data_IF_677100261118
#
_entry.id   IF_677100261118
#
_cell.length_a   1.000
_cell.length_b   1.000
_cell.length_c   1.000
_cell.angle_alpha   90.00
_cell.angle_beta   90.00
_cell.angle_gamma   90.00
#
_symmetry.space_group_name_H-M   'P 1'
#
loop_
_entity.id
_entity.type
_entity.pdbx_description
1 polymer ?
#
# COMPACT_ATOMS: atom_id res chain seq x y z
N UNK A 1 4.74 -14.67 7.12
CA UNK A 1 4.94 -13.81 8.04
C UNK A 1 5.15 -12.52 7.65
N UNK A 2 5.30 -11.90 6.35
CA UNK A 2 5.22 -10.79 6.56
C UNK A 2 3.89 -9.82 6.78
N UNK A 3 2.79 -10.16 6.63
CA UNK A 3 1.74 -9.67 6.59
C UNK A 3 1.30 -9.34 8.36
N UNK A 4 1.84 -10.02 9.44
CA UNK A 4 1.86 -9.19 10.89
C UNK A 4 2.72 -8.82 10.75
N UNK A 5 4.09 -8.72 10.41
CA UNK A 5 4.88 -7.36 10.87
C UNK A 5 4.45 -5.96 10.13
N UNK A 6 4.06 -6.09 9.11
CA UNK A 6 3.24 -4.80 8.45
C UNK A 6 1.98 -4.47 9.36
N UNK A 7 1.25 -5.21 9.62
CA UNK A 7 -0.04 -4.70 10.85
C UNK A 7 0.82 -4.46 12.58
N UNK A 8 2.03 -4.75 12.48
CA UNK A 8 2.61 -3.95 13.66
C UNK A 8 2.95 -3.05 13.53
N UNK A 9 3.69 -2.70 12.48
CA UNK A 9 4.05 -1.55 11.46
C UNK A 9 2.88 -0.50 11.58
N UNK A 10 2.13 -0.80 11.27
CA UNK A 10 0.80 -0.07 11.48
C UNK A 10 0.21 0.89 12.60
N UNK A 11 0.01 -0.48 13.65
CA UNK A 11 -0.50 -0.25 14.63
C UNK A 11 0.73 0.83 15.11
N UNK A 12 2.29 0.53 15.29
CA UNK A 12 3.02 1.68 16.07
C UNK A 12 2.85 2.50 15.82
N UNK A 13 2.83 2.74 14.37
CA UNK A 13 2.95 4.17 13.64
C UNK A 13 1.41 4.70 14.27
N UNK A 14 0.35 4.03 13.63
CA UNK A 14 -0.92 4.75 14.48
C UNK A 14 -0.38 5.30 16.20
N UNK A 15 0.12 4.95 16.79
CA UNK A 15 0.37 5.16 17.98
C UNK A 15 1.11 6.51 18.58
N UNK A 16 2.42 6.33 17.46
CA UNK A 16 3.51 7.40 17.49
C UNK A 16 2.69 8.74 16.83
N UNK A 17 2.12 8.74 16.03
CA UNK A 17 1.56 9.77 15.15
C UNK A 17 0.01 10.39 15.57
N UNK A 18 -0.44 9.77 16.40
CA UNK A 18 -1.59 10.02 17.44
C UNK A 18 -1.17 11.26 18.77
N UNK A 19 -2.22 12.31 18.20
CA UNK A 19 -2.17 13.38 19.13
C UNK A 19 -2.37 13.14 20.89
N UNK A 20 -3.07 11.32 20.85
CA UNK A 20 -3.31 11.09 22.13
C UNK A 20 -3.13 9.21 21.95
N UNK A 21 -1.58 9.24 22.07
CA UNK A 21 -1.49 7.63 21.70
C UNK A 21 -1.40 6.68 23.00
N UNK A 22 -2.19 7.21 24.42
CA UNK A 22 -2.78 6.39 25.50
C UNK A 22 -4.08 5.87 24.92
N UNK A 23 -4.81 6.69 24.17
CA UNK A 23 -6.47 6.35 23.92
C UNK A 23 -5.86 5.48 22.28
N UNK A 24 -5.07 5.73 21.64
CA UNK A 24 -5.06 5.15 20.11
C UNK A 24 -4.26 3.65 20.92
N UNK A 25 -3.69 3.27 21.79
CA UNK A 25 -3.56 2.07 22.29
C UNK A 25 -5.13 1.35 22.74
N UNK A 26 -5.53 2.12 23.68
CA UNK A 26 -7.33 1.62 24.01
C UNK A 26 -7.92 0.82 22.96
N UNK A 27 -7.62 1.73 21.93
CA UNK A 27 -8.61 1.97 20.71
C UNK A 27 -7.96 0.14 20.02
N UNK A 28 -6.77 0.26 19.62
CA UNK A 28 -6.35 -1.44 19.26
C UNK A 28 -6.22 -2.26 20.16
N UNK A 29 -6.46 -2.27 21.84
CA UNK A 29 -6.44 -3.27 22.68
C UNK A 29 -7.73 -3.96 22.19
N UNK A 30 -8.98 -2.66 22.21
CA UNK A 30 -10.58 -2.96 22.29
C UNK A 30 -10.47 -3.53 20.85
N UNK A 31 -10.38 -3.21 19.95
CA UNK A 31 -10.16 -4.30 18.35
C UNK A 31 -9.70 -5.27 18.64
N UNK A 32 -8.46 -5.64 19.53
CA UNK A 32 -8.50 -7.18 19.55
C UNK A 32 -9.38 -7.77 20.73
N UNK A 33 -10.10 -6.98 21.36
CA UNK A 33 -10.90 -7.71 22.27
C UNK A 33 -10.44 -8.33 23.52
N UNK A 34 -8.93 -7.67 23.77
CA UNK A 34 -7.97 -7.75 25.14
C UNK A 34 -8.53 -7.07 26.23
N UNK A 35 -8.53 -7.45 27.45
CA UNK A 35 -8.54 -7.14 28.47
C UNK A 35 -7.06 -6.42 28.98
N UNK A 36 -7.63 -5.28 29.94
CA UNK A 36 -6.20 -4.42 30.71
C UNK A 36 -5.40 -5.57 31.26
N UNK A 37 -6.03 -6.56 32.23
CA UNK A 37 -5.41 -7.54 32.92
C UNK A 37 -4.89 -8.65 32.05
N UNK A 38 -5.10 -8.69 30.82
CA UNK A 38 -4.78 -9.24 29.57
C UNK A 38 -3.30 -9.07 29.21
N UNK A 39 -3.41 -8.07 28.65
CA UNK A 39 -2.68 -7.12 28.28
C UNK A 39 -0.75 -6.98 29.40
N UNK A 40 -1.44 -6.62 30.61
CA UNK A 40 -0.36 -6.34 31.65
C UNK A 40 0.01 -7.56 31.93
N UNK A 41 -0.63 -9.05 32.21
CA UNK A 41 0.12 -9.89 32.23
C UNK A 41 0.72 -10.20 31.49
N UNK A 42 1.12 -10.38 29.77
CA UNK A 42 1.96 -10.56 28.86
C UNK A 42 3.42 -9.91 28.81
N UNK A 43 2.59 -8.14 29.46
CA UNK A 43 3.75 -7.31 29.94
C UNK A 43 4.56 -7.39 30.64
N UNK A 44 4.28 -8.05 31.51
CA UNK A 44 4.90 -8.14 32.88
C UNK A 44 4.58 -6.92 33.91
N UNK A 45 3.86 -6.20 33.22
CA UNK A 45 3.53 -4.81 34.59
C UNK A 45 2.08 -4.73 35.28
N UNK A 46 2.09 -3.89 36.36
CA UNK A 46 0.80 -3.82 36.67
C UNK A 46 -0.26 -3.53 36.10
N UNK A 47 -1.79 -3.39 36.32
CA UNK A 47 -2.82 -3.11 35.41
C UNK A 47 -3.24 -1.99 35.48
N UNK A 48 -2.74 -1.37 36.62
CA UNK A 48 -2.58 0.50 36.72
C UNK A 48 -2.30 1.37 35.62
N UNK A 49 -1.15 0.71 35.32
CA UNK A 49 0.34 1.21 34.29
C UNK A 49 -0.76 0.93 33.21
N UNK A 50 -1.48 0.40 32.27
CA UNK A 50 -2.17 0.12 31.56
C UNK A 50 -3.19 1.23 31.21
N UNK A 51 -4.04 1.10 32.70
CA UNK A 51 -5.23 2.15 32.76
C UNK A 51 -4.35 3.31 33.15
N UNK A 52 -3.06 3.77 33.07
CA UNK A 52 -2.44 5.23 33.37
C UNK A 52 -2.45 5.73 31.93
N UNK A 53 -1.85 4.91 30.74
CA UNK A 53 -2.00 5.32 29.47
C UNK A 53 -3.11 5.42 29.00
N UNK A 54 -4.26 4.31 29.02
CA UNK A 54 -4.86 4.78 28.37
C UNK A 54 -5.74 6.09 29.08
N UNK A 55 -5.81 6.13 30.15
CA UNK A 55 -6.41 7.51 30.48
C UNK A 55 -5.47 8.54 30.43
N UNK A 56 -5.11 8.72 29.86
CA UNK A 56 -4.01 9.86 29.51
C UNK A 56 -3.22 10.37 30.63
N UNK A 57 -3.24 9.65 31.71
CA UNK A 57 -2.46 10.10 33.01
C UNK A 57 -0.93 10.18 32.82
N UNK A 58 -0.41 9.21 32.26
CA UNK A 58 0.67 9.36 31.35
C UNK A 58 0.83 9.78 29.62
N UNK A 59 1.14 11.09 29.64
CA UNK A 59 1.01 11.56 28.59
C UNK A 59 1.56 10.49 27.37
N UNK A 60 2.43 10.22 26.66
CA UNK A 60 3.04 9.39 26.08
C UNK A 60 4.04 8.65 26.64
N UNK A 61 3.49 6.77 26.13
CA UNK A 61 4.66 6.02 26.32
C UNK A 61 5.64 6.08 25.31
N UNK A 62 7.34 5.27 25.69
CA UNK A 62 8.34 5.46 25.27
C UNK A 62 8.19 4.41 24.13
N UNK A 63 9.15 4.47 22.92
CA UNK A 63 9.49 3.92 21.72
C UNK A 63 9.36 2.50 22.45
N UNK A 64 10.03 1.80 23.31
CA UNK A 64 10.10 0.20 23.79
C UNK A 64 8.95 0.07 24.48
N UNK A 65 8.27 0.98 24.88
CA UNK A 65 6.54 0.23 25.51
C UNK A 65 5.82 0.12 24.54
N UNK A 66 6.12 0.82 23.21
CA UNK A 66 4.99 1.09 22.06
C UNK A 66 5.34 -0.57 21.74
N UNK A 67 6.40 -0.88 21.53
CA UNK A 67 7.10 -1.99 20.67
C UNK A 67 6.12 -3.43 21.21
N UNK A 68 6.63 -3.24 22.50
CA UNK A 68 6.35 -4.28 23.29
C UNK A 68 4.48 -4.34 23.44
N UNK A 69 3.76 -3.13 23.66
CA UNK A 69 2.57 -3.47 23.28
C UNK A 69 2.00 -3.66 22.40
N UNK A 70 2.49 -3.55 20.88
CA UNK A 70 2.05 -3.77 19.79
C UNK A 70 2.33 -5.61 19.77
N UNK A 71 3.34 -6.17 20.09
CA UNK A 71 3.90 -6.94 20.05
C UNK A 71 2.81 -8.18 21.12
N UNK A 72 2.82 -7.86 22.08
CA UNK A 72 2.01 -8.54 23.03
C UNK A 72 0.58 -8.40 22.60
N UNK A 73 -0.07 -7.28 22.01
CA UNK A 73 -1.67 -7.13 21.28
C UNK A 73 -1.41 -8.56 20.03
N UNK A 74 -0.44 -8.20 19.41
CA UNK A 74 -0.85 -10.09 18.18
C UNK A 74 -0.35 -10.95 18.96
N UNK A 75 0.60 -11.31 19.91
CA UNK A 75 0.68 -12.23 20.62
C UNK A 75 -0.26 -12.81 20.94
N UNK A 76 -1.02 -12.66 22.18
CA UNK A 76 -2.24 -12.45 23.11
C UNK A 76 -3.68 -12.85 21.71
N UNK A 77 -3.42 -12.44 20.64
CA UNK A 77 -4.99 -13.03 19.75
C UNK A 77 -3.95 -14.03 19.39
N UNK A 78 -3.13 -13.99 18.91
CA UNK A 78 -2.44 -15.58 17.82
C UNK A 78 -2.29 -16.80 18.82
N UNK A 79 -2.30 -16.48 20.26
CA UNK A 79 -2.17 -17.34 21.34
C UNK A 79 -3.99 -18.55 21.18
N UNK A 80 -4.40 -17.11 20.83
CA UNK A 80 -6.68 -17.29 20.91
C UNK A 80 -6.80 -18.00 19.50
N UNK A 81 -5.54 -18.10 18.70
CA UNK A 81 -6.37 -18.73 17.07
C UNK A 81 -6.28 -17.53 16.22
N UNK A 82 -5.86 -16.40 16.23
CA UNK A 82 -5.23 -15.77 15.74
C UNK A 82 -6.79 -14.67 14.73
N UNK A 83 -7.99 -15.07 15.20
CA UNK A 83 -8.69 -14.10 13.76
C UNK A 83 -8.55 -12.60 13.66
N UNK A 84 -8.17 -12.10 14.98
CA UNK A 84 -7.91 -10.28 14.43
C UNK A 84 -7.18 -10.16 13.73
N UNK A 85 -6.05 -10.78 14.28
CA UNK A 85 -4.03 -10.88 13.26
C UNK A 85 -4.90 -11.10 12.09
N UNK A 86 -5.08 -12.03 11.87
CA UNK A 86 -5.67 -12.20 10.52
C UNK A 86 -6.12 -11.28 9.67
N UNK A 87 -7.72 -10.65 10.06
CA UNK A 87 -8.81 -9.90 9.23
C UNK A 87 -7.90 -8.48 9.52
N UNK A 88 -7.36 -8.05 10.63
CA UNK A 88 -6.35 -6.81 10.19
C UNK A 88 -5.12 -6.76 9.73
N UNK A 89 -4.87 -8.09 9.28
CA UNK A 89 -3.73 -8.15 8.35
C UNK A 89 -4.34 -8.50 7.26
N UNK A 90 -4.93 -9.37 7.13
CA UNK A 90 -5.53 -8.95 5.35
C UNK A 90 -6.07 -8.09 4.67
N UNK A 91 -6.67 -6.82 5.87
CA UNK A 91 -7.24 -4.98 5.30
C UNK A 91 -6.35 -4.17 5.14
N UNK A 92 -5.05 -4.89 5.98
CA UNK A 92 -3.76 -3.73 5.86
C UNK A 92 -2.37 -4.37 5.59
N UNK A 93 -2.59 -5.81 4.71
CA UNK A 93 -2.41 -6.37 3.71
C UNK A 93 -2.81 -5.81 2.54
N UNK A 94 -1.23 -5.21 1.96
CA UNK A 94 -1.29 -4.99 0.62
C UNK A 94 -0.87 -6.06 0.20
N UNK A 95 -1.37 -7.02 -1.12
CA UNK A 95 -0.91 -7.90 -2.03
C UNK A 95 0.52 -7.29 -2.26
N UNK A 96 1.54 -8.19 -1.76
CA UNK A 96 2.54 -8.41 -2.52
C UNK A 96 3.09 -7.77 -3.68
N UNK A 97 3.48 -6.36 -3.31
CA UNK A 97 3.46 -5.54 -4.97
C UNK A 97 4.34 -5.98 -5.35
N UNK A 98 5.42 -6.99 -5.13
CA UNK A 98 6.24 -7.22 -6.05
C UNK A 98 5.91 -8.73 -6.75
N UNK A 99 4.61 -8.94 -6.49
CA UNK A 99 3.83 -10.25 -6.99
C UNK A 99 3.64 -10.28 -8.55
N UNK A 100 3.16 -8.80 -8.75
CA UNK A 100 2.90 -8.18 -10.07
C UNK A 100 3.71 -7.33 -10.65
N UNK A 101 4.38 -5.98 -10.21
CA UNK A 101 5.57 -5.29 -9.65
C UNK A 101 6.53 -6.42 -10.38
N UNK A 102 6.93 -6.24 -11.37
CA UNK A 102 8.10 -6.98 -11.74
C UNK A 102 9.82 -6.18 -11.74
N UNK A 103 9.47 -4.73 -11.33
CA UNK A 103 10.82 -3.36 -11.48
C UNK A 103 9.97 -2.27 -10.78
N UNK A 104 10.61 -1.83 -10.35
CA UNK A 104 10.24 -0.49 -9.70
C UNK A 104 11.90 0.64 -9.55
N UNK A 105 11.69 1.68 -10.10
CA UNK A 105 12.65 2.42 -9.53
C UNK A 105 12.24 3.97 -9.90
N UNK A 106 12.65 4.90 -9.03
CA UNK A 106 12.43 6.01 -8.89
C UNK A 106 13.31 6.86 -9.05
N UNK A 107 13.33 8.03 -10.07
CA UNK A 107 14.38 8.91 -10.60
C UNK A 107 14.63 9.81 -9.48
N UNK A 108 16.38 9.68 -9.02
CA UNK A 108 16.69 11.57 -8.52
C UNK A 108 16.41 12.85 -9.04
N UNK A 109 16.29 12.78 -10.47
CA UNK A 109 15.93 14.21 -10.60
C UNK A 109 14.86 13.33 -11.68
N UNK A 110 13.46 14.28 -11.81
CA UNK A 110 12.26 13.56 -12.65
C UNK A 110 12.91 13.90 -13.86
N UNK A 111 12.19 13.19 -15.16
CA UNK A 111 12.69 12.95 -16.24
C UNK A 111 11.72 13.30 -17.61
N UNK A 112 11.53 14.08 -18.48
CA UNK A 112 10.62 14.50 -19.49
C UNK A 112 10.32 13.36 -20.33
N UNK A 113 8.98 12.87 -20.34
CA UNK A 113 8.40 12.07 -21.20
C UNK A 113 8.79 11.50 -22.42
N UNK A 114 9.70 12.58 -23.54
CA UNK A 114 9.87 12.23 -24.28
C UNK A 114 11.47 11.78 -24.55
N UNK A 115 12.34 12.24 -23.56
CA UNK A 115 13.54 11.73 -22.97
C UNK A 115 13.39 10.62 -22.66
N UNK A 116 12.44 9.53 -21.70
CA UNK A 116 12.34 8.57 -21.27
C UNK A 116 11.50 7.86 -22.58
N UNK A 117 10.87 7.89 -23.10
CA UNK A 117 10.58 7.04 -24.52
C UNK A 117 11.28 6.67 -25.66
N UNK A 118 12.78 7.91 -25.92
CA UNK A 118 13.61 7.78 -26.73
C UNK A 118 14.66 6.86 -26.29
N UNK A 119 14.57 6.75 -24.76
CA UNK A 119 15.37 5.66 -23.88
C UNK A 119 15.18 4.36 -23.78
N UNK A 120 13.99 4.16 -24.09
CA UNK A 120 13.19 2.61 -24.38
C UNK A 120 12.43 2.64 -25.45
N UNK A 121 13.35 3.25 -26.76
CA UNK A 121 12.72 3.11 -28.14
C UNK A 121 11.13 2.96 -28.38
N UNK A 122 10.10 3.73 -27.72
CA UNK A 122 9.05 3.70 -27.51
C UNK A 122 8.61 4.63 -28.13
N UNK A 123 7.31 4.24 -29.28
CA UNK A 123 6.77 5.36 -30.51
C UNK A 123 5.34 5.79 -29.70
N UNK A 124 4.66 7.10 -29.79
CA UNK A 124 3.65 7.35 -29.31
C UNK A 124 2.52 6.63 -29.96
N UNK A 125 1.26 6.64 -29.01
CA UNK A 125 -0.34 5.96 -30.06
C UNK A 125 -0.88 7.07 -30.21
N UNK A 126 -0.32 8.40 -29.94
CA UNK A 126 -1.18 10.14 -29.71
C UNK A 126 -0.28 11.06 -29.56
N UNK A 127 -0.59 12.35 -29.65
CA UNK A 127 0.18 13.15 -29.61
C UNK A 127 -0.53 13.67 -28.40
N UNK A 128 0.72 13.91 -27.34
CA UNK A 128 0.68 14.00 -25.27
C UNK A 128 1.41 15.53 -24.75
N UNK A 129 1.63 15.85 -24.12
CA UNK A 129 1.78 16.82 -23.54
C UNK A 129 3.10 16.24 -22.73
N UNK A 130 4.68 16.96 -23.39
CA UNK A 130 5.62 16.20 -22.64
C UNK A 130 6.03 17.03 -21.46
N UNK A 131 5.30 16.07 -20.33
CA UNK A 131 5.48 16.63 -18.93
C UNK A 131 6.97 15.74 -18.07
N UNK A 132 6.50 15.59 -17.07
CA UNK A 132 7.82 15.20 -15.92
C UNK A 132 6.86 13.73 -15.35
N UNK A 133 8.36 12.93 -15.79
CA UNK A 133 7.88 11.22 -14.44
C UNK A 133 8.70 11.78 -13.44
N UNK A 134 8.59 10.90 -12.68
CA UNK A 134 9.29 10.55 -11.60
C UNK A 134 9.89 9.09 -11.05
N UNK A 135 9.42 8.30 -11.59
CA UNK A 135 9.86 7.14 -11.73
C UNK A 135 9.20 6.36 -13.16
N UNK A 136 9.02 4.74 -12.90
CA UNK A 136 8.64 4.03 -13.44
C UNK A 136 8.22 2.25 -12.88
N UNK A 137 7.00 2.08 -13.15
CA UNK A 137 7.26 0.61 -12.62
C UNK A 137 6.79 -0.16 -13.67
N UNK A 138 7.70 -1.42 -13.95
CA UNK A 138 7.24 -2.76 -14.80
C UNK A 138 6.17 -3.37 -13.99
N UNK A 139 4.90 -3.70 -14.91
CA UNK A 139 3.57 -4.58 -14.18
C UNK A 139 2.88 -5.60 -15.27
N UNK A 140 3.13 -7.07 -14.93
CA UNK A 140 2.52 -7.88 -15.05
C UNK A 140 0.91 -7.95 -15.41
N UNK A 141 0.20 -7.36 -16.69
CA UNK A 141 -0.85 -7.02 -16.69
C UNK A 141 -1.68 -8.26 -16.31
N UNK A 142 -1.11 -9.09 -16.64
CA UNK A 142 -2.19 -10.93 -16.53
C UNK A 142 -2.35 -11.18 -15.12
N UNK A 143 -1.01 -10.74 -14.29
CA UNK A 143 -0.97 -11.41 -12.93
C UNK A 143 -1.85 -10.17 -12.29
N UNK A 144 -1.61 -8.82 -12.63
CA UNK A 144 -2.09 -7.43 -11.89
C UNK A 144 -3.91 -7.75 -12.18
N UNK A 145 -4.51 -8.57 -13.49
CA UNK A 145 -6.19 -8.29 -13.26
C UNK A 145 -6.76 -9.60 -12.80
N UNK A 146 -5.59 -10.84 -12.33
CA UNK A 146 -5.82 -12.05 -11.57
C UNK A 146 -5.82 -11.53 -9.69
N UNK A 147 -5.30 -10.54 -9.69
CA UNK A 147 -4.65 -10.57 -8.02
C UNK A 147 -5.02 -9.04 -7.72
N UNK A 148 -6.16 -8.52 -8.40
CA UNK A 148 -6.24 -7.28 -7.69
C UNK A 148 -8.25 -6.89 -7.64
N UNK A 149 -7.85 -6.42 -6.24
CA UNK A 149 -9.17 -5.64 -5.90
C UNK A 149 -9.38 -4.55 -6.32
N UNK A 150 -10.93 -3.60 -6.77
CA UNK A 150 -10.76 -2.78 -6.53
C UNK A 150 -10.66 -1.66 -5.59
N UNK A 151 -10.27 -2.29 -4.54
CA UNK A 151 -9.42 -1.40 -3.46
C UNK A 151 -8.36 -1.18 -3.08
N UNK A 152 -7.69 -2.32 -3.56
CA UNK A 152 -6.21 -2.15 -4.12
C UNK A 152 -5.87 -1.18 -5.22
N UNK A 153 -6.42 -1.26 -6.63
CA UNK A 153 -6.54 -0.10 -7.30
C UNK A 153 -6.18 1.12 -6.98
N UNK A 154 -7.12 1.55 -6.08
CA UNK A 154 -7.12 2.81 -5.71
C UNK A 154 -6.28 3.17 -4.84
N UNK A 155 -5.51 2.07 -3.80
CA UNK A 155 -4.21 2.12 -3.03
C UNK A 155 -3.20 2.58 -3.60
N UNK A 156 -2.95 1.70 -4.72
CA UNK A 156 -2.29 1.95 -6.01
C UNK A 156 -2.26 3.32 -6.48
N UNK A 157 -3.45 4.11 -7.37
CA UNK A 157 -3.17 5.55 -7.63
C UNK A 157 -2.09 6.70 -6.30
N UNK A 158 -1.78 6.37 -5.65
CA UNK A 158 -1.57 7.53 -4.46
C UNK A 158 0.19 7.23 -4.55
N UNK A 159 0.64 5.94 -5.03
CA UNK A 159 2.18 5.57 -5.21
C UNK A 159 2.90 5.83 -6.44
N UNK A 160 1.93 5.61 -7.84
CA UNK A 160 2.10 5.68 -8.73
C UNK A 160 1.50 6.97 -9.72
N UNK A 161 0.77 8.30 -8.95
CA UNK A 161 0.91 9.03 -9.74
C UNK A 161 2.13 9.67 -10.20
N UNK A 162 1.94 10.84 -11.23
CA UNK A 162 3.46 11.04 -12.30
C UNK A 162 4.74 10.27 -12.54
N UNK A 163 4.52 8.98 -12.30
CA UNK A 163 5.27 7.90 -12.50
C UNK A 163 4.80 7.37 -13.83
N UNK A 164 6.09 6.50 -14.59
CA UNK A 164 5.61 5.72 -16.08
C UNK A 164 5.17 4.66 -15.44
N UNK A 165 3.86 3.81 -16.02
CA UNK A 165 3.79 2.47 -15.72
C UNK A 165 3.98 1.78 -17.10
N UNK A 166 4.74 0.90 -16.98
CA UNK A 166 4.95 -0.02 -17.98
C UNK A 166 4.33 -1.50 -18.01
N UNK A 167 3.44 -1.25 -18.76
CA UNK A 167 2.58 -2.87 -18.62
C UNK A 167 3.08 -4.07 -19.92
N UNK A 168 3.12 -5.23 -19.32
CA UNK A 168 4.08 -6.24 -20.31
C UNK A 168 3.24 -7.60 -19.75
N UNK A 169 3.06 -8.58 -20.69
CA UNK A 169 2.55 -9.77 -20.94
C UNK A 169 0.67 -9.51 -21.21
N UNK A 170 0.97 -8.34 -22.31
CA UNK A 170 -0.31 -7.62 -23.02
C UNK A 170 -0.80 -8.71 -24.26
N UNK A 171 -2.55 -8.78 -24.61
CA UNK A 171 -2.81 -9.24 -25.62
C UNK A 171 -3.00 -7.90 -26.36
N UNK A 172 -4.07 -7.05 -26.01
CA UNK A 172 -4.57 -5.57 -26.80
C UNK A 172 -4.70 -4.57 -26.55
N UNK A 173 -3.85 -4.08 -25.01
CA UNK A 173 -3.91 -3.08 -24.33
C UNK A 173 -5.28 -2.59 -23.47
N UNK A 174 -6.59 -3.32 -23.77
CA UNK A 174 -7.88 -2.46 -23.01
C UNK A 174 -7.76 -2.82 -21.81
N UNK A 175 -7.77 -4.14 -21.12
CA UNK A 175 -7.21 -4.18 -19.84
C UNK A 175 -6.74 -3.08 -18.88
N UNK A 176 -5.57 -2.65 -19.28
CA UNK A 176 -4.88 -2.09 -18.47
C UNK A 176 -5.45 -0.35 -18.34
N UNK A 177 -5.57 -0.34 -19.38
CA UNK A 177 -6.40 1.20 -19.85
C UNK A 177 -7.70 1.53 -18.70
N UNK A 178 -8.26 -0.02 -19.29
CA UNK A 178 -9.84 0.35 -18.00
C UNK A 178 -9.80 0.49 -16.78
N UNK A 179 -8.47 -0.55 -16.54
CA UNK A 179 -8.62 -0.17 -14.83
C UNK A 179 -7.92 1.09 -15.00
N UNK A 180 -6.86 1.63 -15.07
CA UNK A 180 -6.44 2.73 -14.99
C UNK A 180 -7.54 3.61 -14.80
N UNK A 181 -8.73 3.92 -15.60
CA UNK A 181 -9.69 4.82 -15.77
C UNK A 181 -10.50 4.52 -14.94
N UNK A 182 -11.29 3.34 -14.21
CA UNK A 182 -11.91 3.18 -13.41
C UNK A 182 -11.37 3.20 -12.11
N UNK A 183 -9.95 3.69 -11.99
CA UNK A 183 -9.34 3.84 -10.64
C UNK A 183 -9.01 6.10 -10.98
N UNK A 184 -8.15 6.02 -9.56
CA UNK A 184 -8.00 7.61 -9.64
C UNK A 184 -6.27 7.75 -10.10
N UNK A 185 -5.88 6.72 -10.70
CA UNK A 185 -4.48 6.96 -10.72
C UNK A 185 -4.41 7.93 -12.29
N UNK A 186 -2.99 8.54 -12.01
CA UNK A 186 -2.80 9.56 -12.82
C UNK A 186 -1.55 9.64 -13.33
N UNK A 187 -1.21 8.52 -13.68
CA UNK A 187 0.07 8.08 -14.46
C UNK A 187 0.72 9.60 -15.40
N UNK A 188 2.11 9.36 -15.09
CA UNK A 188 2.60 11.03 -15.62
C UNK A 188 2.62 9.70 -17.43
N UNK A 189 3.10 8.67 -18.10
CA UNK A 189 2.99 8.20 -18.91
C UNK A 189 2.36 6.46 -19.19
N UNK A 190 1.91 5.87 -19.92
CA UNK A 190 1.75 4.78 -19.48
C UNK A 190 2.40 4.15 -21.07
N UNK A 191 2.95 2.89 -20.97
CA UNK A 191 3.46 2.41 -21.88
C UNK A 191 3.01 0.49 -22.05
N UNK A 192 2.75 0.54 -23.04
CA UNK A 192 2.26 -1.16 -23.59
C UNK A 192 3.48 -2.24 -24.13
N UNK A 193 4.24 -2.33 -23.56
CA UNK A 193 5.23 -3.46 -23.80
C UNK A 193 4.59 -4.46 -24.40
N UNK A 194 4.99 -5.23 -25.78
CA UNK A 194 5.37 -6.26 -26.40
C UNK A 194 3.98 -6.12 -27.49
N UNK A 195 2.90 -4.87 -27.61
CA UNK A 195 2.03 -5.13 -28.92
C UNK A 195 2.55 -3.71 -29.50
N UNK A 196 2.60 -4.58 -31.15
CA UNK A 196 2.76 -3.29 -32.22
C UNK A 196 0.94 -2.64 -32.49
N UNK A 197 -0.15 -3.54 -32.45
CA UNK A 197 -0.88 -2.59 -32.62
C UNK A 197 -2.24 -2.52 -31.38
N UNK A 198 -1.88 -1.18 -30.93
CA UNK A 198 -3.25 -1.24 -29.86
C UNK A 198 -4.54 -0.81 -30.02
N UNK A 199 -5.51 -1.74 -29.28
CA UNK A 199 -7.09 -1.50 -29.95
C UNK A 199 -7.17 -0.25 -29.90
N UNK A 200 -8.08 0.33 -30.60
CA UNK A 200 -8.76 1.43 -31.29
C UNK A 200 -9.45 2.24 -29.87
N UNK A 201 -10.26 0.86 -28.84
CA UNK A 201 -11.22 1.30 -27.48
C UNK A 201 -10.26 1.44 -26.40
N UNK A 202 -8.80 1.16 -26.73
CA UNK A 202 -7.69 1.22 -25.24
C UNK A 202 -7.36 2.71 -25.91
N UNK A 203 -7.13 3.18 -27.12
CA UNK A 203 -6.66 4.55 -27.83
C UNK A 203 -7.80 5.41 -27.24
N UNK A 204 -9.48 5.14 -27.19
CA UNK A 204 -9.89 6.19 -26.68
C UNK A 204 -9.99 6.41 -25.85
N UNK A 205 -9.86 5.35 -24.91
CA UNK A 205 -10.33 4.94 -23.37
C UNK A 205 -8.90 6.04 -23.13
N UNK A 206 -7.21 6.22 -23.54
CA UNK A 206 -6.25 6.88 -23.17
C UNK A 206 -6.83 8.47 -23.79
N UNK A 207 -7.19 8.80 -24.52
CA UNK A 207 -7.52 10.37 -24.59
C UNK A 207 -8.50 11.02 -23.92
N UNK A 208 -8.86 9.97 -23.12
CA UNK A 208 -10.19 10.30 -22.34
C UNK A 208 -9.85 10.75 -20.32
N UNK A 209 -8.50 10.42 -20.10
CA UNK A 209 -8.13 10.90 -19.05
C UNK A 209 -7.01 11.74 -19.27
#
# INVERSE_FOLDING_TARGET
MGNIDELRKKIAGEIVLSGNPGETIKKWRQLFQIHQIDLSKELGINTSVISDYESGRRKSPGTKMIEKVVNALVEIDLSRGGKMTREFAALYHIPDFDSFILLRKEFEKPVRINTFLKRINGKSCYEFKNGLIYGFSVVDSKKAIMNFSPLELSRLSSMMNKHCIIFTNLQRGRSPLVAVRLTNLEPGLIVLHGILNVDDIALRIAKLG
#
